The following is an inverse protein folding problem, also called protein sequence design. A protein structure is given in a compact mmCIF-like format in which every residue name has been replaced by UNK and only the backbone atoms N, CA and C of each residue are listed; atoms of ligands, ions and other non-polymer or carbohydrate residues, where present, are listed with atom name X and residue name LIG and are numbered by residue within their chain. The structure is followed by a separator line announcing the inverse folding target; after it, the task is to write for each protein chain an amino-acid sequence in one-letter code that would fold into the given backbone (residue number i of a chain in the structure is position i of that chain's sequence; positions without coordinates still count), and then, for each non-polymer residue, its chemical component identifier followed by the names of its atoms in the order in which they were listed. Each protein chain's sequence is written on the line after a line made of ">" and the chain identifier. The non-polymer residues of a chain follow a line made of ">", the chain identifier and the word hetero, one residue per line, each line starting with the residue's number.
data_IF_642807287508
#
_entry.id   IF_642807287508
#
_cell.length_a   1.000
_cell.length_b   1.000
_cell.length_c   1.000
_cell.angle_alpha   90.00
_cell.angle_beta   90.00
_cell.angle_gamma   90.00
#
_symmetry.space_group_name_H-M   'P 1'
#
loop_
_entity.id
_entity.type
_entity.pdbx_description
1 polymer ?
#
# COMPACT_ATOMS: atom_id res chain seq x y z
N UNK A 1 8.94 17.41 -42.40
CA UNK A 1 8.95 15.99 -42.14
C UNK A 1 8.11 15.67 -40.84
N UNK A 2 6.99 15.01 -40.75
CA UNK A 2 6.45 15.02 -38.92
C UNK A 2 6.92 14.20 -38.48
N UNK A 3 7.42 14.90 -37.40
CA UNK A 3 8.03 14.52 -35.77
C UNK A 3 7.67 13.35 -35.48
N UNK A 4 8.69 12.13 -35.57
CA UNK A 4 8.87 11.10 -34.95
C UNK A 4 8.12 11.08 -33.49
N UNK A 5 7.48 10.45 -33.37
CA UNK A 5 7.47 10.50 -31.09
C UNK A 5 7.97 9.40 -30.98
N UNK A 6 8.77 10.34 -29.94
CA UNK A 6 9.73 9.56 -28.88
C UNK A 6 9.42 7.74 -28.49
N UNK A 7 9.87 7.15 -28.98
CA UNK A 7 9.12 5.82 -28.57
C UNK A 7 9.89 5.05 -27.15
N UNK A 8 9.35 5.13 -25.94
CA UNK A 8 10.08 4.43 -24.61
C UNK A 8 9.12 3.05 -24.90
N UNK A 9 10.49 2.09 -24.91
CA UNK A 9 10.17 1.01 -24.72
C UNK A 9 10.75 -0.19 -23.33
N UNK A 10 9.66 -0.28 -22.40
CA UNK A 10 10.04 -0.62 -21.19
C UNK A 10 10.21 -1.71 -21.06
N UNK A 11 11.17 -2.37 -20.85
CA UNK A 11 11.35 -4.41 -21.03
C UNK A 11 11.65 -4.69 -19.75
N UNK A 12 10.49 -5.41 -19.19
CA UNK A 12 10.41 -6.03 -18.05
C UNK A 12 10.87 -7.56 -17.91
N UNK A 13 10.42 -8.47 -19.25
CA UNK A 13 10.33 -9.85 -18.95
C UNK A 13 12.04 -10.35 -18.79
N UNK A 14 13.35 -9.76 -18.70
CA UNK A 14 14.39 -10.30 -18.47
C UNK A 14 14.37 -10.55 -16.99
N UNK A 15 14.01 -8.86 -16.12
CA UNK A 15 13.35 -9.23 -14.73
C UNK A 15 13.07 -10.13 -13.89
N UNK A 16 11.66 -10.30 -14.46
CA UNK A 16 10.82 -11.55 -14.62
C UNK A 16 11.19 -13.02 -14.59
N UNK A 17 12.21 -13.16 -16.16
CA UNK A 17 12.50 -14.79 -16.30
C UNK A 17 13.97 -14.93 -15.11
N UNK A 18 14.79 -14.00 -14.63
CA UNK A 18 15.34 -14.12 -13.85
C UNK A 18 15.24 -14.83 -12.08
N UNK A 19 13.79 -14.68 -12.15
CA UNK A 19 13.15 -14.46 -10.60
C UNK A 19 12.35 -16.07 -11.50
N UNK A 20 11.85 -16.75 -12.03
CA UNK A 20 10.58 -17.00 -12.71
C UNK A 20 11.30 -18.49 -11.88
N UNK A 21 12.32 -19.11 -11.98
CA UNK A 21 12.92 -20.37 -11.05
C UNK A 21 12.27 -20.44 -9.84
N UNK A 22 11.80 -19.52 -8.96
CA UNK A 22 11.92 -19.11 -7.06
C UNK A 22 10.46 -19.46 -6.76
N UNK A 23 10.20 -20.17 -5.71
CA UNK A 23 8.71 -20.16 -5.28
C UNK A 23 7.19 -19.00 -5.33
N UNK A 24 6.84 -19.23 -6.20
CA UNK A 24 6.10 -18.19 -6.01
C UNK A 24 5.11 -18.17 -4.70
N UNK A 25 5.22 -17.58 -3.51
CA UNK A 25 3.96 -17.77 -2.34
C UNK A 25 3.29 -16.20 -2.87
N UNK A 26 2.44 -15.87 -1.90
CA UNK A 26 1.57 -15.20 -1.50
C UNK A 26 1.95 -14.47 0.08
N UNK A 27 2.29 -13.61 0.18
CA UNK A 27 3.14 -12.99 1.53
C UNK A 27 1.97 -12.62 2.58
N UNK A 28 0.77 -12.51 1.65
CA UNK A 28 0.24 -11.95 2.52
C UNK A 28 -0.59 -10.17 2.35
N UNK A 29 -1.07 -9.13 3.19
CA UNK A 29 -1.35 -7.92 2.59
C UNK A 29 -1.28 -7.29 3.58
N UNK A 30 -0.94 -6.13 3.42
CA UNK A 30 -0.66 -4.26 4.24
C UNK A 30 -1.74 -3.29 3.68
N UNK A 31 -2.19 -2.40 4.69
CA UNK A 31 -3.17 -1.37 4.45
C UNK A 31 -2.53 -0.11 3.75
N UNK A 32 -2.80 0.49 2.85
CA UNK A 32 -2.20 1.40 2.52
C UNK A 32 -2.66 2.85 3.03
N UNK A 33 -2.02 3.36 3.70
CA UNK A 33 -1.42 4.35 5.08
C UNK A 33 -0.45 5.21 4.49
N UNK A 34 -0.11 6.15 3.79
CA UNK A 34 1.12 6.76 3.79
C UNK A 34 0.82 7.48 4.34
N UNK A 35 1.90 8.10 5.28
CA UNK A 35 1.96 9.31 6.21
C UNK A 35 1.66 10.78 5.66
N UNK A 36 0.69 11.42 6.21
CA UNK A 36 0.46 12.68 6.28
C UNK A 36 1.37 13.94 6.42
N UNK A 37 1.52 14.78 6.00
CA UNK A 37 2.63 15.90 6.69
C UNK A 37 2.31 17.21 5.56
N UNK A 38 2.65 18.35 6.32
CA UNK A 38 2.75 19.71 5.76
C UNK A 38 3.59 19.10 4.32
N UNK A 39 3.00 20.22 3.70
CA UNK A 39 4.31 20.96 2.10
C UNK A 39 5.56 21.22 3.26
N UNK A 40 6.71 21.17 2.56
CA UNK A 40 7.66 21.77 2.55
C UNK A 40 8.03 22.93 1.37
N UNK A 41 9.20 23.92 1.44
CA UNK A 41 9.75 25.27 0.58
C UNK A 41 9.92 24.18 -0.40
N UNK A 42 10.62 23.05 -0.34
CA UNK A 42 11.23 21.79 -1.38
C UNK A 42 10.24 21.42 -2.35
N UNK A 43 9.40 21.43 -2.15
CA UNK A 43 8.24 20.63 -3.09
C UNK A 43 7.55 21.63 -3.96
N UNK A 44 7.50 20.52 -5.19
CA UNK A 44 7.12 21.21 -6.39
C UNK A 44 5.63 22.35 -6.28
N UNK A 45 5.37 23.81 -6.96
CA UNK A 45 4.17 23.95 -6.53
C UNK A 45 2.92 22.98 -7.17
N UNK A 46 3.00 22.05 -7.78
CA UNK A 46 1.92 21.03 -8.40
C UNK A 46 1.40 20.33 -7.04
N UNK A 47 2.55 19.78 -6.12
CA UNK A 47 2.23 19.27 -4.96
C UNK A 47 1.83 20.00 -3.87
N UNK A 48 2.29 21.50 -3.63
CA UNK A 48 2.16 22.13 -2.55
C UNK A 48 0.82 22.46 -2.55
N UNK A 49 -0.09 22.90 -3.69
CA UNK A 49 -1.11 23.24 -3.74
C UNK A 49 -1.99 22.56 -2.96
N UNK A 50 -2.34 21.77 -2.35
CA UNK A 50 -2.80 20.85 -1.32
C UNK A 50 -3.05 21.10 -0.35
N UNK A 51 -1.95 22.00 0.15
CA UNK A 51 -1.48 22.10 1.54
C UNK A 51 -1.88 20.70 2.49
N UNK A 52 -1.38 19.45 2.03
CA UNK A 52 -0.46 18.55 2.94
C UNK A 52 0.80 17.40 1.25
N UNK A 53 0.96 16.80 2.00
CA UNK A 53 1.48 15.87 1.49
C UNK A 53 1.55 14.35 2.06
N UNK A 54 1.47 13.44 0.92
CA UNK A 54 1.53 11.94 1.08
C UNK A 54 3.00 11.97 1.30
N UNK A 55 3.46 10.49 2.02
CA UNK A 55 4.34 9.79 2.14
C UNK A 55 4.54 8.31 2.34
N UNK A 56 4.55 7.48 1.00
CA UNK A 56 4.63 6.05 1.22
C UNK A 56 5.15 5.75 2.35
N UNK A 57 4.61 4.25 2.53
CA UNK A 57 5.33 2.99 3.44
C UNK A 57 5.83 2.54 2.48
N UNK A 58 7.49 2.64 2.93
CA UNK A 58 8.14 1.15 2.37
C UNK A 58 7.77 0.10 2.73
N UNK A 59 7.88 -0.47 1.57
CA UNK A 59 7.29 -2.28 1.58
C UNK A 59 7.94 -2.68 2.90
N UNK A 60 7.83 -4.10 3.32
CA UNK A 60 8.53 -4.62 4.58
C UNK A 60 9.25 -5.24 3.54
N UNK A 61 10.55 -5.41 4.33
CA UNK A 61 11.85 -5.99 3.82
C UNK A 61 11.65 -7.58 3.21
N UNK A 62 11.61 -7.61 2.38
CA UNK A 62 10.75 -9.05 1.40
C UNK A 62 12.01 -9.97 1.22
N UNK A 63 13.73 -10.02 2.05
CA UNK A 63 14.75 -10.70 0.97
C UNK A 63 14.62 -11.60 1.28
N UNK A 64 15.22 -12.55 0.05
CA UNK A 64 15.16 -14.18 -0.66
C UNK A 64 13.80 -14.13 -0.37
N UNK A 65 12.40 -13.36 -1.17
CA UNK A 65 10.94 -13.16 -1.09
C UNK A 65 10.79 -12.97 -2.88
N UNK A 66 11.89 -12.85 -3.39
CA UNK A 66 11.56 -12.93 -4.91
C UNK A 66 10.49 -13.77 -5.33
N UNK A 67 10.10 -12.84 -6.92
CA UNK A 67 9.07 -13.92 -7.21
C UNK A 67 7.91 -14.16 -6.64
N UNK A 68 7.88 -13.83 -5.30
CA UNK A 68 6.23 -13.87 -4.34
C UNK A 68 5.81 -12.39 -4.48
N UNK A 69 4.72 -12.51 -3.97
CA UNK A 69 3.53 -11.40 -4.31
C UNK A 69 3.01 -11.09 -2.97
N UNK A 70 2.44 -9.85 -2.75
CA UNK A 70 1.82 -9.15 -2.02
C UNK A 70 1.01 -7.93 -2.05
N UNK A 71 -0.06 -8.61 -1.43
CA UNK A 71 -1.44 -7.33 -1.99
C UNK A 71 -1.30 -5.90 -0.50
N UNK A 72 -1.38 -4.85 -1.43
CA UNK A 72 -2.04 -4.12 -0.84
C UNK A 72 -3.28 -3.04 -0.92
N UNK A 73 -4.04 -3.07 -0.14
CA UNK A 73 -5.45 -3.12 0.21
C UNK A 73 -5.88 -1.36 0.79
N UNK A 74 -6.30 -0.90 -0.38
CA UNK A 74 -6.13 0.63 -0.68
C UNK A 74 -7.90 0.80 -0.41
N UNK A 75 -7.92 1.80 1.00
CA UNK A 75 -9.15 2.19 0.89
C UNK A 75 -9.94 2.85 -0.26
N UNK A 76 -11.05 2.84 -0.65
CA UNK A 76 -11.62 3.87 -1.90
C UNK A 76 -11.55 5.33 -1.88
N UNK A 77 -11.59 5.82 -0.26
CA UNK A 77 -11.37 7.24 -0.21
C UNK A 77 -9.70 7.83 -0.37
N UNK A 78 -9.05 6.32 -1.07
CA UNK A 78 -7.21 7.00 -1.14
C UNK A 78 -7.27 7.19 -2.64
N UNK A 79 -8.53 6.66 -2.91
CA UNK A 79 -8.39 6.57 -4.84
C UNK A 79 -9.16 7.16 -5.18
N UNK A 80 -9.90 8.51 -4.72
CA UNK A 80 -11.21 9.31 -5.06
C UNK A 80 -9.89 10.46 -5.71
N UNK A 81 -10.44 10.99 -6.76
CA UNK A 81 -10.41 11.95 -7.83
C UNK A 81 -9.07 13.02 -6.60
N UNK A 82 -9.59 13.69 -6.02
CA UNK A 82 -8.33 15.13 -4.83
C UNK A 82 -6.88 14.38 -4.61
N UNK A 83 -7.16 12.52 -4.28
CA UNK A 83 -6.12 11.82 -3.82
C UNK A 83 -5.28 11.29 -4.66
N UNK A 84 -6.12 11.05 -5.85
CA UNK A 84 -4.87 10.81 -7.02
C UNK A 84 -4.50 12.39 -7.53
N UNK A 85 -4.94 12.86 -7.67
CA UNK A 85 -4.23 14.39 -8.36
C UNK A 85 -2.85 14.39 -7.12
N UNK A 86 -3.23 14.77 -5.94
CA UNK A 86 -2.14 14.87 -5.27
C UNK A 86 -0.91 13.60 -5.23
N UNK A 87 -1.64 12.38 -5.61
CA UNK A 87 -0.40 11.21 -5.78
C UNK A 87 0.37 11.48 -7.22
N UNK A 88 -0.39 11.92 -8.10
CA UNK A 88 0.31 12.04 -9.18
C UNK A 88 0.92 13.65 -9.82
N UNK A 89 0.89 14.52 -9.01
CA UNK A 89 1.37 15.62 -8.65
C UNK A 89 2.96 15.69 -7.83
N UNK A 90 2.52 14.36 -6.63
CA UNK A 90 3.80 13.87 -5.90
C UNK A 90 4.89 13.10 -6.38
N UNK A 91 4.51 12.51 -7.37
CA UNK A 91 5.61 11.17 -7.93
C UNK A 91 6.18 10.74 -7.23
N UNK A 92 5.60 10.52 -5.95
CA UNK A 92 6.66 9.23 -4.93
C UNK A 92 7.09 8.11 -5.51
N UNK A 93 7.55 8.06 -7.23
CA UNK A 93 7.23 6.96 -7.81
C UNK A 93 8.80 7.06 -8.33
N UNK A 94 9.90 5.98 -8.24
CA UNK A 94 10.80 5.79 -8.80
C UNK A 94 11.54 4.32 -9.79
N UNK A 95 11.25 4.41 -10.68
CA UNK A 95 11.48 3.52 -11.99
C UNK A 95 10.57 3.53 -12.78
N UNK A 96 10.50 2.23 -13.63
CA UNK A 96 8.99 2.64 -15.13
C UNK A 96 9.16 0.97 -15.00
N UNK A 97 8.35 0.62 -15.00
CA UNK A 97 7.55 -1.02 -15.02
C UNK A 97 8.07 -2.25 -13.66
N UNK A 98 9.29 -1.59 -13.91
CA UNK A 98 10.02 -1.99 -12.02
C UNK A 98 10.01 -1.04 -11.12
N UNK A 99 9.71 -0.68 -9.98
CA UNK A 99 9.71 0.06 -9.58
C UNK A 99 10.48 -0.13 -7.64
N UNK A 100 11.39 1.09 -7.38
CA UNK A 100 11.55 0.85 -6.23
C UNK A 100 10.77 0.37 -4.76
N UNK A 101 10.65 -0.09 -3.69
CA UNK A 101 10.30 -0.20 -2.88
C UNK A 101 9.94 0.23 -2.14
N UNK A 102 10.62 1.90 -1.85
CA UNK A 102 9.94 3.38 -1.29
C UNK A 102 8.69 4.12 -2.41
N UNK A 103 8.60 3.09 -3.48
CA UNK A 103 7.84 4.15 -4.68
C UNK A 103 6.29 3.67 -4.04
N UNK A 104 5.50 4.92 -4.40
CA UNK A 104 4.00 4.45 -3.53
C UNK A 104 3.52 3.41 -4.68
N UNK A 105 2.93 2.47 -4.08
CA UNK A 105 2.07 1.43 -4.90
C UNK A 105 0.94 1.76 -6.27
N UNK A 106 0.20 2.90 -5.45
CA UNK A 106 -1.12 3.60 -6.04
C UNK A 106 -0.68 4.52 -7.24
N UNK A 107 0.39 5.21 -7.00
CA UNK A 107 1.64 6.21 -8.21
C UNK A 107 1.73 4.62 -9.56
N UNK A 108 2.19 4.21 -8.74
CA UNK A 108 3.04 2.62 -9.45
C UNK A 108 1.61 1.92 -10.47
N UNK A 109 0.56 2.23 -9.77
CA UNK A 109 -0.55 1.17 -10.54
C UNK A 109 -1.00 2.14 -11.53
N UNK A 110 -0.80 3.47 -11.28
CA UNK A 110 -1.12 4.48 -12.55
C UNK A 110 0.15 4.66 -13.53
N UNK A 111 1.00 4.84 -13.31
CA UNK A 111 2.16 4.42 -14.26
C UNK A 111 2.29 3.74 -15.28
N UNK A 112 1.92 2.07 -14.13
CA UNK A 112 1.68 0.84 -15.21
C UNK A 112 0.04 0.68 -15.82
N UNK A 113 -0.64 1.90 -15.84
CA UNK A 113 -2.43 1.96 -16.66
C UNK A 113 -3.01 0.51 -15.96
N UNK A 114 -2.80 0.24 -14.67
CA UNK A 114 -4.08 -0.38 -13.81
C UNK A 114 -5.03 0.38 -13.35
N UNK A 115 -4.81 1.85 -13.39
CA UNK A 115 -5.73 2.76 -12.60
C UNK A 115 -5.20 3.81 -13.23
N UNK A 116 -6.63 4.71 -13.60
CA UNK A 116 -6.50 6.29 -14.26
C UNK A 116 -6.23 6.86 -13.07
N UNK A 117 -5.13 7.83 -13.34
CA UNK A 117 -4.70 8.96 -12.38
C UNK A 117 -5.95 10.29 -12.11
N UNK A 118 -5.66 11.34 -11.84
CA UNK A 118 -6.32 12.19 -11.64
C UNK A 118 -5.27 13.50 -12.06
N UNK A 119 -6.42 14.90 -12.41
CA UNK A 119 -5.22 15.42 -12.72
C UNK A 119 -6.38 17.15 -12.68
N UNK A 120 -5.56 18.32 -12.23
CA UNK A 120 -7.00 19.57 -11.70
C UNK A 120 -7.37 20.28 -13.23
N UNK A 121 -8.24 20.73 -13.18
CA UNK A 121 -9.08 21.37 -14.32
C UNK A 121 -8.30 22.04 -15.23
N UNK A 122 -6.93 22.49 -15.33
CA UNK A 122 -5.73 22.78 -15.90
C UNK A 122 -5.36 22.14 -17.02
N UNK A 123 -5.43 20.58 -16.75
CA UNK A 123 -4.73 19.89 -17.56
C UNK A 123 -5.83 18.78 -18.21
N UNK A 124 -5.58 18.74 -19.66
CA UNK A 124 -6.57 18.56 -20.69
C UNK A 124 -5.98 16.70 -20.47
N UNK A 125 -6.80 16.14 -20.39
CA UNK A 125 -6.44 14.28 -19.63
C UNK A 125 -6.00 13.84 -21.35
N UNK A 126 -6.85 14.68 -22.62
CA UNK A 126 -6.28 14.15 -23.93
C UNK A 126 -4.67 14.18 -24.34
N UNK A 127 -4.57 15.30 -23.80
CA UNK A 127 -2.89 15.30 -24.02
C UNK A 127 -2.10 14.42 -22.90
N UNK A 128 -2.71 13.50 -22.55
CA UNK A 128 -1.94 12.77 -21.62
C UNK A 128 -1.18 11.22 -21.65
N UNK A 129 -1.39 10.74 -23.49
CA UNK A 129 -1.24 9.42 -23.84
C UNK A 129 -1.81 7.96 -23.32
N UNK A 130 -2.93 8.09 -22.87
CA UNK A 130 -3.60 7.70 -21.49
C UNK A 130 -3.81 5.84 -22.62
N UNK A 131 -3.25 5.97 -23.46
CA UNK A 131 -3.82 4.45 -24.77
C UNK A 131 -2.72 3.13 -24.04
N UNK A 132 -3.04 2.52 -23.77
CA UNK A 132 -2.41 1.14 -23.53
C UNK A 132 -1.61 0.48 -24.38
N UNK A 133 -0.56 1.02 -24.85
CA UNK A 133 0.32 0.51 -26.39
C UNK A 133 0.52 -0.94 -25.84
N UNK A 134 0.47 -1.91 -27.24
CA UNK A 134 0.98 -3.28 -27.02
C UNK A 134 2.01 -3.78 -26.36
N UNK A 135 3.40 -2.16 -26.88
CA UNK A 135 4.41 -2.23 -26.55
C UNK A 135 4.74 -2.50 -24.80
N UNK A 136 4.32 -2.03 -24.28
CA UNK A 136 3.72 -1.67 -22.39
C UNK A 136 3.91 -3.11 -21.87
N UNK A 137 5.31 -3.50 -21.54
CA UNK A 137 4.97 -4.96 -21.11
C UNK A 137 4.79 -5.17 -19.85
N UNK A 138 4.55 -4.04 -19.01
CA UNK A 138 4.23 -4.44 -17.54
C UNK A 138 2.89 -3.31 -17.58
N UNK A 139 2.15 -2.98 -18.61
CA UNK A 139 0.43 -2.44 -18.38
C UNK A 139 -0.36 -3.93 -18.49
N UNK A 140 -1.51 -3.90 -18.21
CA UNK A 140 -2.99 -4.54 -18.01
C UNK A 140 -2.80 -5.17 -19.58
N UNK A 141 -2.44 -6.55 -20.06
CA UNK A 141 -3.03 -7.06 -21.14
C UNK A 141 -4.64 -7.65 -21.03
N UNK A 142 -5.00 -7.71 -20.03
CA UNK A 142 -6.37 -8.74 -19.94
C UNK A 142 -7.44 -7.97 -19.01
N UNK A 143 -8.55 -8.09 -19.09
CA UNK A 143 -9.71 -7.57 -18.03
C UNK A 143 -9.17 -8.34 -16.74
N UNK A 144 -8.72 -9.46 -16.48
CA UNK A 144 -8.75 -10.04 -15.35
C UNK A 144 -7.61 -9.59 -14.29
N UNK A 145 -6.62 -8.84 -15.45
CA UNK A 145 -5.38 -7.96 -15.02
C UNK A 145 -5.86 -6.62 -14.04
N UNK A 146 -7.06 -6.13 -14.40
CA UNK A 146 -7.77 -4.86 -13.90
C UNK A 146 -8.76 -5.85 -13.60
N UNK A 147 -8.87 -6.43 -12.59
CA UNK A 147 -10.09 -6.97 -12.03
C UNK A 147 -11.81 -7.31 -12.99
N UNK A 148 -11.65 -7.27 -13.83
CA UNK A 148 -12.74 -7.44 -14.80
C UNK A 148 -12.91 -9.10 -15.11
N UNK A 149 -14.42 -9.50 -15.66
CA UNK A 149 -13.93 -10.48 -16.35
C UNK A 149 -13.37 -11.12 -17.12
N UNK A 150 -13.13 -12.09 -17.49
CA UNK A 150 -12.44 -12.90 -18.45
C UNK A 150 -13.08 -12.62 -19.89
N UNK A 151 -14.17 -12.54 -19.95
CA UNK A 151 -14.57 -12.45 -20.86
C UNK A 151 -14.77 -10.88 -21.52
N UNK A 152 -14.27 -10.25 -20.77
CA UNK A 152 -14.43 -8.47 -21.00
C UNK A 152 -12.98 -8.53 -21.67
N UNK A 153 -13.36 -7.24 -23.08
CA UNK A 153 -12.79 -6.85 -23.94
C UNK A 153 -11.42 -6.22 -23.04
N UNK A 154 -10.04 -5.97 -23.46
CA UNK A 154 -8.85 -5.59 -22.63
C UNK A 154 -9.08 -4.24 -22.32
N UNK A 155 -8.80 -3.39 -21.66
CA UNK A 155 -9.21 -2.00 -21.33
C UNK A 155 -8.31 -1.13 -21.93
N UNK A 156 -8.68 -0.30 -23.31
CA UNK A 156 -7.49 -0.07 -24.14
C UNK A 156 -6.94 1.30 -23.54
N UNK A 157 -7.48 1.85 -22.24
CA UNK A 157 -7.19 3.01 -20.89
C UNK A 157 -7.13 2.24 -20.20
N UNK A 158 -6.58 3.34 -19.02
CA UNK A 158 -6.97 3.30 -17.38
C UNK A 158 -8.13 3.19 -16.57
N UNK A 159 -8.57 2.27 -15.97
CA UNK A 159 -10.18 2.08 -15.83
C UNK A 159 -10.34 3.73 -14.55
N UNK A 160 -10.98 4.03 -14.50
CA UNK A 160 -11.68 4.71 -13.89
C UNK A 160 -11.72 4.32 -12.13
N UNK A 161 -11.32 4.81 -11.11
CA UNK A 161 -11.56 4.71 -9.61
C UNK A 161 -13.03 4.52 -9.07
N UNK A 162 -13.95 3.14 -9.32
CA UNK A 162 -15.54 3.13 -8.96
C UNK A 162 -15.58 3.83 -7.35
N UNK A 163 -16.26 4.80 -7.00
CA UNK A 163 -16.70 5.22 -6.15
C UNK A 163 -16.77 4.84 -4.29
N UNK A 164 -17.38 3.62 -5.07
CA UNK A 164 -17.98 2.39 -3.49
C UNK A 164 -16.81 1.65 -3.73
N UNK A 165 -15.79 1.06 -4.12
CA UNK A 165 -14.84 0.13 -3.86
C UNK A 165 -13.88 0.49 -3.39
N UNK A 166 -13.24 -0.50 -2.74
CA UNK A 166 -11.85 -0.45 -2.54
C UNK A 166 -10.92 -1.23 -3.00
N UNK A 167 -9.46 -0.98 -3.53
CA UNK A 167 -8.68 -1.18 -4.28
C UNK A 167 -7.85 -2.43 -4.00
N UNK A 168 -7.54 -3.62 -4.35
CA UNK A 168 -6.58 -4.70 -4.21
C UNK A 168 -5.55 -4.38 -5.15
N UNK A 169 -4.29 -4.10 -5.00
CA UNK A 169 -2.96 -3.85 -5.98
C UNK A 169 -1.98 -4.93 -5.49
N UNK A 170 -1.64 -6.05 -6.35
CA UNK A 170 -1.14 -7.48 -6.57
C UNK A 170 0.18 -6.72 -6.86
N UNK A 171 1.21 -6.90 -5.90
CA UNK A 171 2.76 -6.71 -6.44
C UNK A 171 3.34 -7.97 -6.51
N UNK A 172 4.18 -7.74 -7.61
CA UNK A 172 5.30 -9.16 -8.01
C UNK A 172 6.64 -8.57 -7.29
N UNK A 173 7.19 -9.30 -6.29
CA UNK A 173 8.33 -8.92 -5.42
C UNK A 173 9.40 -9.18 -6.37
N UNK A 174 10.27 -8.00 -7.03
CA UNK A 174 11.69 -8.63 -7.85
C UNK A 174 13.35 -8.71 -7.11
N UNK A 175 13.69 -8.13 -7.76
CA UNK A 175 15.61 -8.26 -7.56
C UNK A 175 15.22 -6.70 -7.49
N UNK A 176 16.44 -6.64 -6.61
CA UNK A 176 16.83 -4.85 -7.14
C UNK A 176 17.63 -4.62 -8.26
N UNK A 177 17.32 -3.63 -8.71
CA UNK A 177 17.99 -2.91 -10.31
C UNK A 177 19.00 -2.12 -9.45
N UNK A 178 19.66 -1.99 -10.57
CA UNK A 178 21.13 -1.30 -10.16
C UNK A 178 21.08 0.02 -10.79
N UNK A 179 20.21 0.62 -11.58
CA UNK A 179 19.49 1.34 -11.93
C UNK A 179 18.33 1.59 -12.47
N UNK A 180 17.42 2.79 -12.17
CA UNK A 180 15.49 2.51 -12.09
C UNK A 180 15.73 4.02 -13.53
N UNK A 181 14.94 3.93 -14.36
CA UNK A 181 14.73 5.17 -15.38
C UNK A 181 13.76 5.54 -14.99
N UNK A 182 13.67 7.06 -15.60
CA UNK A 182 12.92 7.71 -15.20
C UNK A 182 11.46 7.48 -16.78
N UNK A 183 10.36 7.92 -16.79
CA UNK A 183 9.79 7.50 -18.16
C UNK A 183 8.35 8.55 -17.68
N UNK A 184 7.81 8.83 -18.95
CA UNK A 184 6.28 9.43 -18.55
C UNK A 184 5.22 8.65 -18.92
N UNK A 185 4.31 8.51 -18.21
CA UNK A 185 3.25 7.10 -18.56
C UNK A 185 1.78 7.16 -18.06
N UNK A 186 0.64 7.21 -18.93
CA UNK A 186 -0.28 7.39 -18.46
C UNK A 186 -0.64 8.70 -17.49
N UNK A 187 0.10 9.89 -18.39
CA UNK A 187 0.07 11.59 -17.33
C UNK A 187 0.34 11.69 -15.94
N UNK A 188 2.23 10.61 -15.74
CA UNK A 188 2.66 11.06 -14.55
C UNK A 188 4.05 10.44 -15.19
N UNK A 189 4.85 11.43 -14.54
CA UNK A 189 6.57 10.98 -14.78
C UNK A 189 6.77 10.11 -13.40
N UNK A 190 7.39 9.21 -13.69
CA UNK A 190 8.90 8.85 -12.46
C UNK A 190 9.92 9.21 -12.50
N UNK A 191 10.75 9.08 -11.57
CA UNK A 191 12.17 9.55 -11.15
C UNK A 191 13.15 8.25 -11.63
N UNK A 192 14.35 8.87 -11.89
CA UNK A 192 15.48 8.00 -11.96
C UNK A 192 15.96 7.80 -10.85
N UNK A 193 17.04 6.97 -10.31
CA UNK A 193 17.67 6.48 -9.48
C UNK A 193 18.78 5.64 -9.80
N UNK A 194 19.65 6.23 -9.55
CA UNK A 194 21.17 5.80 -10.40
C UNK A 194 22.19 5.43 -9.31
N UNK A 195 21.39 5.82 -7.51
CA UNK A 195 22.64 5.04 -6.59
C UNK A 195 22.11 4.08 -6.12
N UNK A 196 22.37 3.64 -4.71
CA UNK A 196 22.64 2.47 -4.17
C UNK A 196 21.49 2.10 -3.62
N UNK A 197 20.26 1.48 -3.72
CA UNK A 197 19.27 1.14 -3.37
C UNK A 197 19.39 0.08 -2.03
N UNK A 198 18.77 -0.27 -1.07
CA UNK A 198 18.91 -1.09 -0.36
C UNK A 198 17.79 -2.10 0.19
N UNK A 199 17.13 -2.08 -0.65
CA UNK A 199 15.74 -2.64 -0.18
C UNK A 199 15.33 -3.55 -2.16
N UNK A 200 14.48 -3.63 -2.11
CA UNK A 200 13.97 -4.92 -3.31
C UNK A 200 13.06 -3.72 -4.47
N UNK A 201 13.15 -4.48 -5.49
CA UNK A 201 11.94 -4.29 -6.23
C UNK A 201 10.55 -4.31 -6.69
N UNK A 202 9.80 -3.77 -6.74
CA UNK A 202 8.39 -4.58 -7.56
C UNK A 202 7.96 -4.07 -8.97
N UNK A 203 6.90 -4.89 -9.06
CA UNK A 203 6.29 -4.47 -10.25
C UNK A 203 4.82 -4.62 -9.79
N UNK A 204 3.43 -4.03 -10.56
CA UNK A 204 2.22 -3.91 -10.49
C UNK A 204 2.20 -5.64 -11.25
N UNK A 205 1.43 -6.27 -10.62
CA UNK A 205 0.71 -7.74 -11.31
C UNK A 205 -0.46 -7.31 -11.65
N UNK A 206 -1.57 -6.92 -11.14
CA UNK A 206 -3.00 -7.05 -11.10
C UNK A 206 -3.55 -5.85 -10.12
N UNK A 207 -4.60 -5.18 -10.51
CA UNK A 207 -5.52 -4.69 -10.18
C UNK A 207 -7.03 -5.66 -9.64
N UNK A 208 -7.43 -5.20 -8.51
CA UNK A 208 -9.02 -5.78 -8.04
C UNK A 208 -10.03 -4.63 -7.38
N UNK A 209 -11.05 -4.72 -8.43
CA UNK A 209 -11.69 -3.99 -6.72
C UNK A 209 -12.61 -4.80 -6.17
N UNK A 210 -12.54 -4.07 -4.60
CA UNK A 210 -13.46 -5.12 -4.01
C UNK A 210 -14.24 -4.40 -3.26
N UNK A 211 -15.43 -5.06 -2.71
CA UNK A 211 -16.69 -4.18 -2.03
C UNK A 211 -16.17 -5.04 -0.47
N UNK A 212 -15.26 -4.27 0.49
CA UNK A 212 -15.07 -4.71 1.85
C UNK A 212 -15.97 -4.67 3.02
N UNK A 213 -16.76 -3.99 2.61
CA UNK A 213 -17.61 -3.46 3.61
C UNK A 213 -17.23 -2.16 4.73
N UNK A 214 -18.06 -1.81 6.05
CA UNK A 214 -17.78 -0.96 6.88
C UNK A 214 -16.57 -0.97 8.01
N UNK A 215 -15.99 -2.51 7.98
CA UNK A 215 -15.21 -2.42 9.26
C UNK A 215 -13.68 -2.79 9.05
N UNK A 216 -13.19 -2.34 7.33
CA UNK A 216 -12.19 -3.46 7.24
C UNK A 216 -11.23 -2.11 6.57
N UNK A 217 -11.02 -0.73 6.53
CA UNK A 217 -9.96 -0.14 6.79
C UNK A 217 -9.09 0.01 7.19
N UNK A 218 -8.61 -0.76 8.36
CA UNK A 218 -7.69 -1.29 9.39
C UNK A 218 -6.86 -2.06 8.89
N UNK A 219 -5.58 -1.84 9.74
CA UNK A 219 -4.52 -2.75 9.08
C UNK A 219 -4.97 -3.77 10.23
N UNK A 220 -3.93 -5.44 9.44
CA UNK A 220 -4.67 -6.56 9.87
C UNK A 220 -3.17 -6.89 10.52
N UNK A 221 -2.12 -6.29 10.67
CA UNK A 221 -0.86 -6.36 11.65
C UNK A 221 -1.47 -7.22 12.93
N UNK A 222 -0.16 -8.31 13.17
CA UNK A 222 -0.46 -8.84 14.85
C UNK A 222 -0.10 -7.46 16.12
N UNK A 223 -0.01 -6.68 15.55
CA UNK A 223 -0.01 -5.31 16.30
C UNK A 223 -1.45 -4.86 16.22
N UNK A 224 -2.06 -4.54 14.93
CA UNK A 224 -3.62 -4.14 15.17
C UNK A 224 -4.22 -4.50 15.77
N UNK A 225 -4.01 -6.39 15.32
CA UNK A 225 -4.93 -7.36 16.55
C UNK A 225 -5.03 -6.93 18.32
N UNK A 226 -3.53 -6.68 18.44
CA UNK A 226 -3.14 -6.71 20.02
C UNK A 226 -4.18 -5.20 20.38
N UNK A 227 -3.88 -4.01 19.22
CA UNK A 227 -4.33 -2.56 19.59
C UNK A 227 -6.09 -3.01 19.54
N UNK A 228 -6.90 -3.42 18.46
CA UNK A 228 -8.08 -3.96 18.33
C UNK A 228 -8.46 -4.76 19.83
N UNK A 229 -7.58 -5.86 20.19
CA UNK A 229 -8.44 -6.54 21.27
C UNK A 229 -8.24 -5.19 22.81
N UNK A 230 -7.34 -4.41 23.18
CA UNK A 230 -7.02 -3.40 24.16
C UNK A 230 -7.89 -2.62 23.71
N UNK A 231 -8.35 -1.57 22.87
CA UNK A 231 -9.70 -0.86 22.39
C UNK A 231 -10.86 -1.48 22.71
N UNK A 232 -11.43 -2.85 22.10
CA UNK A 232 -12.51 -3.81 22.58
C UNK A 232 -12.86 -3.53 23.82
N UNK A 233 -11.59 -4.08 24.85
CA UNK A 233 -11.51 -4.42 26.11
C UNK A 233 -11.74 -3.12 26.44
N UNK A 234 -11.63 -2.00 26.52
CA UNK A 234 -11.47 -0.50 27.50
C UNK A 234 -12.91 0.14 26.97
N UNK A 235 -13.61 -0.43 25.60
CA UNK A 235 -14.86 0.53 25.11
C UNK A 235 -15.48 -0.72 26.05
N UNK A 236 -15.74 -2.12 26.47
CA UNK A 236 -16.43 -2.37 27.24
C UNK A 236 -17.35 -3.28 26.48
N UNK A 237 -16.62 -3.65 24.95
CA UNK A 237 -17.55 -4.51 24.16
C UNK A 237 -17.19 -5.91 24.04
N UNK A 238 -16.08 -6.53 24.96
CA UNK A 238 -15.77 -7.68 25.29
C UNK A 238 -15.38 -7.43 27.05
N UNK A 239 -16.67 -8.73 27.77
CA UNK A 239 -16.43 -8.74 28.73
C UNK A 239 -15.67 -10.40 29.39
N UNK A 240 -14.47 -10.23 29.54
CA UNK A 240 -13.73 -10.94 30.04
C UNK A 240 -14.13 -11.64 31.23
N UNK A 241 -15.16 -12.74 31.64
CA UNK A 241 -15.44 -12.83 32.80
C UNK A 241 -14.72 -13.43 34.01
N UNK A 242 -15.01 -13.38 34.91
CA UNK A 242 -14.38 -13.73 36.04
C UNK A 242 -13.44 -14.42 36.45
N UNK A 243 -12.11 -14.24 35.89
CA UNK A 243 -10.98 -15.02 36.02
C UNK A 243 -9.72 -14.77 35.60
N UNK A 244 -9.32 -13.83 35.45
CA UNK A 244 -8.32 -12.90 35.21
C UNK A 244 -7.57 -11.67 35.57
N UNK A 245 -6.34 -11.89 36.83
CA UNK A 245 -6.03 -10.78 37.42
C UNK A 245 -6.19 -9.82 36.92
N UNK A 246 -7.06 -9.11 38.30
CA UNK A 246 -6.77 -7.64 38.27
C UNK A 246 -5.83 -6.82 38.00
N UNK A 247 -5.20 -5.93 36.68
CA UNK A 247 -4.15 -5.20 36.45
C UNK A 247 -3.36 -4.66 37.75
N UNK A 248 -4.32 -4.39 39.08
CA UNK A 248 -3.71 -3.62 39.79
C UNK A 248 -2.82 -4.50 40.68
N UNK A 249 -3.02 -5.56 40.54
CA UNK A 249 -2.00 -6.53 41.13
C UNK A 249 -0.38 -6.57 40.52
N UNK A 250 -0.15 -6.66 39.28
CA UNK A 250 0.77 -6.22 38.58
C UNK A 250 1.66 -5.17 38.30
N UNK A 251 0.79 -4.01 38.48
CA UNK A 251 1.26 -2.52 38.91
C UNK A 251 2.32 -2.55 40.38
N UNK A 252 1.71 -3.04 41.12
CA UNK A 252 2.10 -2.87 42.57
C UNK A 252 2.79 -3.71 42.83
N UNK A 253 3.54 -4.89 41.73
CA UNK A 253 4.54 -5.80 42.33
C UNK A 253 5.49 -4.75 41.23
N UNK A 254 5.12 -3.84 40.56
CA UNK A 254 6.24 -3.32 39.75
C UNK A 254 6.81 -1.99 40.78
N UNK A 255 6.17 -1.37 41.47
CA UNK A 255 6.54 -0.45 42.20
C UNK A 255 7.46 -0.28 43.60
N UNK A 256 7.47 -2.12 43.98
CA UNK A 256 8.33 -2.20 44.85
C UNK A 256 7.35 -1.69 46.68
N UNK A 257 6.38 -1.17 46.41
CA UNK A 257 5.68 -0.93 47.78
C UNK A 257 5.14 -2.34 48.99
N UNK A 258 5.19 -2.40 49.66
CA UNK A 258 5.27 -3.19 50.92
C UNK A 258 3.37 -4.06 50.76
N UNK A 259 3.31 -4.96 50.44
CA UNK A 259 1.55 -5.12 51.01
C UNK A 259 1.25 -5.29 52.17
N UNK A 260 0.34 -4.23 52.81
CA UNK A 260 0.24 -4.46 54.17
C UNK A 260 -0.16 -5.95 54.43
N UNK A 261 -0.02 -6.86 55.46
CA UNK A 261 -0.43 -8.38 56.14
C UNK A 261 -1.82 -7.52 56.96
N UNK A 262 -2.67 -8.47 56.34
CA UNK A 262 -4.19 -8.25 56.93
C UNK A 262 -3.73 -9.19 58.45
N UNK A 263 -4.27 -8.95 59.84
CA UNK A 263 -3.95 -9.32 60.49
C UNK A 263 -5.13 -10.69 60.59
N UNK A 264 -4.57 -12.12 60.99
CA UNK A 264 -5.70 -13.51 60.92
C UNK A 264 -6.40 -13.18 62.12
N UNK A 265 -7.49 -13.11 61.69
CA UNK A 265 -8.74 -13.15 62.68
C UNK A 265 -8.74 -14.69 63.43
N UNK A 266 -8.08 -15.05 64.79
CA UNK A 266 -8.07 -15.97 65.58
C UNK A 266 -9.72 -16.35 65.56
N UNK A 267 -10.07 -17.88 65.06
CA UNK A 267 -11.16 -18.07 65.83
C UNK A 267 -11.50 -19.31 66.48
N UNK A 268 -11.46 -18.78 67.93
CA UNK A 268 -12.02 -19.77 68.85
C UNK A 268 -12.80 -21.26 69.14
N UNK A 269 -12.32 -21.85 70.17
CA UNK A 269 -12.69 -23.98 69.37
C UNK A 269 -14.49 -23.35 69.97
N UNK A 270 -14.92 -24.69 69.50
CA UNK A 270 -16.49 -24.57 70.20
C UNK A 270 -15.90 -25.63 71.94
N UNK A 271 -16.67 -25.23 72.07
CA UNK A 271 -17.35 -26.16 73.50
C UNK A 271 -18.43 -27.21 73.45
N UNK A 272 -18.45 -28.35 73.64
CA UNK A 272 -19.74 -29.34 74.06
C UNK A 272 -20.46 -28.94 74.55
#
# INVERSE_FOLDING_TARGET
>A
MPMREPRTVVTIKPVLASVAHQPRHHLGSTLYAPRIGTPTDKEPMESAKFGYTTTPQPLPRFDGRENCTVTIRVPRFRVDASHREEICARRALWGSGVYTDDSDPVAAAIHSGFLRGAWGEDVDPSLLDLEIKPAYQHAPRTAEAVGGAADDDPPQEPPIPPPDRDLHITLLILPRLERYESSVLFGIRSRAWDGRHDGLSFTVLRTVWVDEGVGRGEERSGEARRKRLRNLMQSGRICTGPGVVKMDQLDRLRTGIPVPRRKAAVTAPAVS
#
